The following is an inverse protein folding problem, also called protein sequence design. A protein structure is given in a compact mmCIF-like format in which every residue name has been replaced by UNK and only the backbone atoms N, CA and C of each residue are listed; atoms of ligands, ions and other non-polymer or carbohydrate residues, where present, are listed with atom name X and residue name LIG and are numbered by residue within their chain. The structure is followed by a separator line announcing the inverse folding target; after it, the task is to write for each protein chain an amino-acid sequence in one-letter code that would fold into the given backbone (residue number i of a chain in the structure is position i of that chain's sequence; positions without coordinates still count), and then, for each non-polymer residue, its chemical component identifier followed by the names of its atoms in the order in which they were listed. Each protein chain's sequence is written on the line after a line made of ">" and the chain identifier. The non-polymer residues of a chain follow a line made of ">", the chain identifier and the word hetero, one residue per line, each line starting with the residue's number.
data_IF_448359360820
#
_entry.id   IF_448359360820
#
_cell.length_a   1.000
_cell.length_b   1.000
_cell.length_c   1.000
_cell.angle_alpha   90.00
_cell.angle_beta   90.00
_cell.angle_gamma   90.00
#
_symmetry.space_group_name_H-M   'P 1'
#
loop_
_entity.id
_entity.type
_entity.pdbx_description
1 polymer ?
#
# COMPACT_ATOMS: atom_id res chain seq x y z
N UNK A 1 -19.11 3.08 -24.82
CA UNK A 1 -18.52 4.47 -24.76
C UNK A 1 -17.81 4.89 -23.51
N UNK A 2 -17.24 4.52 -22.53
CA UNK A 2 -17.09 5.43 -21.07
C UNK A 2 -15.68 7.00 -21.89
N UNK A 3 -16.34 8.11 -21.94
CA UNK A 3 -15.12 8.98 -22.36
C UNK A 3 -14.90 9.02 -21.36
N UNK A 4 -13.18 8.92 -20.81
CA UNK A 4 -12.03 9.38 -20.03
C UNK A 4 -11.84 10.75 -20.04
N UNK A 5 -12.70 12.15 -19.36
CA UNK A 5 -12.72 13.24 -20.24
C UNK A 5 -10.60 13.48 -19.51
N UNK A 6 -9.68 13.65 -20.33
CA UNK A 6 -8.48 13.84 -19.78
C UNK A 6 -9.01 15.46 -20.41
N UNK A 7 -9.06 16.56 -19.13
CA UNK A 7 -8.83 17.80 -19.25
C UNK A 7 -8.27 18.73 -19.81
N UNK A 8 -9.01 20.05 -20.55
CA UNK A 8 -7.78 21.20 -20.85
C UNK A 8 -6.56 21.19 -21.09
N UNK A 9 -6.21 20.63 -19.71
CA UNK A 9 -4.85 20.94 -18.47
C UNK A 9 -4.10 20.47 -19.87
N UNK A 10 -3.89 19.17 -20.09
CA UNK A 10 -2.92 18.55 -20.93
C UNK A 10 -2.87 19.25 -22.43
N UNK A 11 -3.50 19.74 -22.86
CA UNK A 11 -3.39 20.60 -24.05
C UNK A 11 -2.84 21.98 -23.65
N UNK A 12 -3.41 22.01 -22.57
CA UNK A 12 -2.61 23.40 -21.73
C UNK A 12 -0.87 23.41 -21.84
N UNK A 13 -0.52 22.08 -20.79
CA UNK A 13 0.53 21.66 -20.74
C UNK A 13 2.15 21.52 -22.11
N UNK A 14 0.86 21.10 -23.09
CA UNK A 14 1.73 20.47 -24.51
C UNK A 14 1.94 21.70 -25.08
N UNK A 15 1.03 23.09 -24.87
CA UNK A 15 1.21 24.30 -25.32
C UNK A 15 1.86 25.35 -24.74
N UNK A 16 2.12 24.99 -23.19
CA UNK A 16 2.87 25.87 -22.49
C UNK A 16 4.25 24.99 -22.59
N UNK A 17 4.85 23.89 -23.13
CA UNK A 17 5.85 23.44 -23.48
C UNK A 17 6.38 23.84 -24.49
N UNK A 18 5.39 24.22 -25.86
CA UNK A 18 5.87 24.47 -27.32
C UNK A 18 6.45 26.41 -26.99
N UNK A 19 5.87 27.00 -25.76
CA UNK A 19 6.05 28.09 -25.18
C UNK A 19 7.74 28.37 -24.88
N UNK A 20 8.04 27.42 -24.05
CA UNK A 20 9.26 27.15 -23.51
C UNK A 20 10.89 26.69 -24.08
N UNK A 21 10.26 26.15 -24.54
CA UNK A 21 11.40 25.52 -25.85
C UNK A 21 11.78 26.42 -26.77
N UNK A 22 12.89 27.23 -26.51
CA UNK A 22 12.68 28.05 -27.49
C UNK A 22 13.83 27.50 -28.72
N UNK A 23 15.03 26.74 -29.03
CA UNK A 23 15.45 25.92 -29.74
C UNK A 23 16.17 24.61 -29.91
N UNK A 24 16.38 23.56 -30.07
CA UNK A 24 17.65 22.60 -30.10
C UNK A 24 19.09 23.05 -30.72
N UNK A 25 20.00 22.95 -29.68
CA UNK A 25 21.43 22.88 -29.71
C UNK A 25 22.07 21.53 -29.50
N UNK A 26 23.25 21.38 -30.75
CA UNK A 26 24.28 20.18 -30.87
C UNK A 26 25.63 20.47 -29.96
N UNK A 27 26.02 19.16 -29.34
CA UNK A 27 26.79 19.80 -28.08
C UNK A 27 27.25 18.47 -28.28
N UNK A 28 29.15 18.36 -28.29
CA UNK A 28 29.81 17.35 -28.62
C UNK A 28 29.91 16.14 -27.53
N UNK A 29 29.59 15.14 -26.99
CA UNK A 29 30.25 14.16 -26.11
C UNK A 29 31.34 14.48 -25.54
N UNK A 30 32.02 14.39 -25.89
CA UNK A 30 32.95 14.94 -24.98
C UNK A 30 33.38 16.04 -24.17
N UNK A 31 32.27 17.00 -24.11
CA UNK A 31 32.21 18.10 -23.58
C UNK A 31 30.66 17.98 -22.25
N UNK A 32 30.15 16.73 -22.08
CA UNK A 32 29.61 16.44 -21.39
C UNK A 32 30.04 16.15 -20.20
N UNK A 33 30.09 16.54 -18.95
CA UNK A 33 30.49 16.17 -17.89
C UNK A 33 29.45 15.56 -16.87
N UNK A 34 29.72 14.83 -15.95
CA UNK A 34 28.89 14.56 -14.88
C UNK A 34 29.46 14.85 -13.62
N UNK A 35 28.80 15.43 -12.66
CA UNK A 35 28.87 16.58 -11.42
C UNK A 35 29.71 15.13 -10.43
N UNK A 36 30.69 15.56 -10.40
CA UNK A 36 31.30 14.66 -9.49
C UNK A 36 30.59 14.13 -7.86
N UNK A 37 29.63 14.60 -7.62
CA UNK A 37 28.97 14.06 -6.41
C UNK A 37 27.82 13.07 -6.83
N UNK A 38 27.49 12.83 -8.49
CA UNK A 38 26.49 12.02 -8.99
C UNK A 38 27.58 10.39 -9.53
N UNK A 39 28.89 10.47 -9.55
CA UNK A 39 29.21 9.80 -10.33
C UNK A 39 28.92 8.26 -9.63
N UNK A 40 28.27 7.59 -9.90
CA UNK A 40 27.94 6.30 -9.22
C UNK A 40 29.11 5.20 -9.91
N UNK A 41 29.87 4.20 -9.40
CA UNK A 41 30.58 3.19 -10.08
C UNK A 41 29.47 2.74 -11.40
N UNK A 42 30.15 2.85 -12.17
CA UNK A 42 29.15 1.66 -13.59
C UNK A 42 28.94 0.49 -13.33
N UNK A 43 27.89 0.60 -13.00
CA UNK A 43 27.45 -1.34 -12.53
C UNK A 43 26.94 -2.11 -14.18
N UNK A 44 28.24 -2.36 -14.03
CA UNK A 44 28.28 -3.05 -15.52
C UNK A 44 26.78 -3.84 -16.11
N UNK A 45 26.32 -4.36 -15.34
CA UNK A 45 24.52 -4.96 -15.28
C UNK A 45 23.80 -3.71 -16.21
N UNK A 46 23.97 -2.63 -15.93
CA UNK A 46 22.89 -1.30 -16.47
C UNK A 46 23.68 -1.14 -17.86
N UNK A 47 25.23 -1.38 -17.91
CA UNK A 47 25.50 -0.60 -19.22
C UNK A 47 25.26 -1.77 -19.76
N UNK A 48 25.32 -2.89 -19.78
CA UNK A 48 24.73 -4.36 -20.73
C UNK A 48 23.27 -4.31 -21.00
N UNK A 49 22.43 -3.81 -19.92
CA UNK A 49 20.79 -3.80 -20.40
C UNK A 49 20.38 -2.85 -20.91
N UNK A 50 21.45 -1.54 -21.06
CA UNK A 50 20.87 -0.48 -21.72
C UNK A 50 21.34 -0.79 -23.55
N UNK A 51 22.95 -1.38 -23.71
CA UNK A 51 22.93 -1.67 -24.53
C UNK A 51 21.57 -3.03 -25.58
N UNK A 52 21.30 -3.66 -24.34
CA UNK A 52 20.57 -4.51 -25.13
C UNK A 52 18.89 -3.38 -25.67
N UNK A 53 18.98 -2.66 -24.43
CA UNK A 53 17.21 -1.90 -25.32
C UNK A 53 17.96 -1.39 -26.37
N UNK A 54 19.01 -0.62 -26.69
CA UNK A 54 19.26 0.20 -27.90
C UNK A 54 19.44 -1.04 -29.16
N UNK A 55 20.02 -2.12 -29.15
CA UNK A 55 20.22 -3.45 -30.25
C UNK A 55 18.32 -3.68 -30.44
N UNK A 56 17.83 -3.69 -29.78
CA UNK A 56 16.51 -3.75 -29.50
C UNK A 56 15.33 -2.77 -30.49
N UNK A 57 15.08 -1.81 -29.75
CA UNK A 57 14.00 -0.41 -29.55
C UNK A 57 14.70 -0.02 -30.82
N UNK A 58 15.95 0.42 -31.12
CA UNK A 58 16.95 1.09 -31.83
C UNK A 58 17.41 2.87 -31.17
N UNK A 59 17.30 3.77 -31.48
CA UNK A 59 17.65 5.17 -30.63
C UNK A 59 16.60 5.88 -31.25
N UNK A 60 15.66 6.71 -31.05
CA UNK A 60 14.74 7.44 -31.52
C UNK A 60 14.79 8.88 -30.79
N UNK A 61 15.69 9.51 -31.63
CA UNK A 61 16.10 10.90 -31.09
C UNK A 61 15.15 12.20 -30.78
N UNK A 62 14.25 11.67 -31.31
CA UNK A 62 12.34 12.80 -31.16
C UNK A 62 12.01 12.34 -29.55
N UNK A 63 12.20 11.27 -29.92
CA UNK A 63 11.25 10.64 -27.99
C UNK A 63 12.01 11.43 -26.48
N UNK A 64 11.12 11.76 -26.32
CA UNK A 64 11.49 12.68 -24.66
C UNK A 64 11.89 11.18 -23.48
N UNK A 65 11.52 10.35 -23.20
CA UNK A 65 12.03 9.65 -22.62
C UNK A 65 13.79 9.39 -22.66
N UNK A 66 13.89 9.57 -24.20
CA UNK A 66 15.72 9.42 -23.98
C UNK A 66 16.18 10.40 -23.86
N UNK A 67 15.86 11.53 -23.41
CA UNK A 67 16.37 12.88 -23.17
C UNK A 67 16.66 13.25 -21.56
N UNK A 68 18.38 13.16 -21.71
CA UNK A 68 18.97 13.19 -20.03
C UNK A 68 19.11 15.01 -19.62
N UNK A 69 18.19 15.20 -18.20
CA UNK A 69 18.50 16.91 -18.30
C UNK A 69 20.19 17.07 -18.02
N UNK A 70 20.24 18.08 -18.95
CA UNK A 70 21.66 18.83 -18.51
C UNK A 70 22.10 20.10 -18.17
N UNK A 71 22.59 20.24 -17.34
CA UNK A 71 22.79 21.58 -16.45
C UNK A 71 24.26 22.20 -17.70
N UNK A 72 23.63 23.61 -18.44
CA UNK A 72 24.21 24.56 -19.49
C UNK A 72 24.85 25.48 -18.07
N UNK A 73 26.27 25.78 -18.71
CA UNK A 73 26.74 27.13 -17.76
C UNK A 73 26.17 28.71 -18.24
N UNK A 74 25.75 29.11 -17.74
CA UNK A 74 25.18 30.75 -18.05
C UNK A 74 25.92 31.56 -19.45
N UNK A 75 27.26 31.64 -19.29
CA UNK A 75 28.24 31.64 -20.24
C UNK A 75 27.94 31.33 -21.45
N UNK A 76 27.95 29.98 -21.31
CA UNK A 76 27.88 28.99 -22.57
C UNK A 76 26.41 29.13 -23.22
N UNK A 77 25.07 28.91 -22.69
CA UNK A 77 24.56 29.46 -23.13
C UNK A 77 23.92 31.09 -23.84
N UNK A 78 24.58 31.99 -23.26
CA UNK A 78 24.47 33.23 -24.30
C UNK A 78 25.62 33.40 -24.92
N UNK A 79 26.60 32.88 -24.96
CA UNK A 79 27.73 32.12 -25.90
C UNK A 79 26.81 31.69 -27.25
N UNK A 80 26.37 30.94 -27.42
CA UNK A 80 25.22 29.81 -28.11
C UNK A 80 24.56 31.34 -28.58
N UNK A 81 23.56 31.30 -27.41
CA UNK A 81 22.32 32.64 -28.50
C UNK A 81 22.97 34.13 -28.83
N UNK A 82 24.33 33.90 -28.17
CA UNK A 82 24.63 35.23 -29.31
C UNK A 82 25.17 34.76 -30.86
N UNK A 83 25.26 33.90 -30.70
CA UNK A 83 26.38 33.47 -32.15
C UNK A 83 24.84 32.63 -33.06
N UNK A 84 23.88 32.52 -32.07
CA UNK A 84 22.55 32.26 -33.17
C UNK A 84 21.66 33.27 -33.03
N UNK A 85 21.79 34.42 -32.74
CA UNK A 85 21.31 35.63 -32.60
C UNK A 85 19.94 35.88 -31.87
N UNK A 86 19.84 34.80 -31.53
CA UNK A 86 18.40 35.28 -30.22
C UNK A 86 18.63 35.78 -29.02
N UNK A 87 17.51 37.19 -28.75
CA UNK A 87 17.17 37.34 -27.77
C UNK A 87 16.22 36.22 -26.35
N UNK A 88 17.08 36.28 -24.91
CA UNK A 88 16.61 35.10 -24.04
C UNK A 88 15.59 36.34 -23.19
N UNK A 89 14.18 35.31 -23.44
CA UNK A 89 13.26 35.49 -21.72
C UNK A 89 13.85 33.95 -21.17
N UNK A 90 14.14 34.34 -20.10
CA UNK A 90 14.45 33.15 -19.14
C UNK A 90 13.29 32.59 -18.73
N UNK A 91 13.18 31.04 -18.60
CA UNK A 91 12.54 30.56 -17.29
C UNK A 91 13.18 29.19 -16.83
N UNK A 92 13.86 29.59 -16.08
CA UNK A 92 14.43 28.08 -15.10
C UNK A 92 13.29 27.80 -14.18
N UNK A 93 13.43 26.33 -14.30
CA UNK A 93 12.39 25.26 -13.72
C UNK A 93 12.62 23.90 -13.90
N UNK A 94 14.20 23.03 -14.05
CA UNK A 94 13.64 21.66 -14.37
C UNK A 94 14.80 21.26 -14.11
N UNK A 95 15.07 20.91 -12.45
CA UNK A 95 15.95 20.27 -11.63
C UNK A 95 15.31 19.43 -10.52
N UNK A 96 15.60 17.88 -10.08
CA UNK A 96 15.26 16.97 -9.65
C UNK A 96 13.73 16.31 -10.33
N UNK A 97 13.73 15.20 -10.74
CA UNK A 97 12.90 14.45 -10.76
C UNK A 97 13.36 13.07 -10.05
N UNK A 98 12.47 12.79 -8.68
CA UNK A 98 12.44 11.62 -8.25
C UNK A 98 11.74 10.35 -9.29
N UNK A 99 12.28 9.54 -8.69
CA UNK A 99 12.05 8.33 -9.69
C UNK A 99 10.61 8.05 -9.18
N UNK A 100 9.71 7.46 -10.28
CA UNK A 100 8.39 7.72 -10.29
C UNK A 100 7.48 6.57 -9.36
N UNK A 101 6.83 6.97 -8.95
CA UNK A 101 6.16 5.74 -7.76
C UNK A 101 5.12 4.74 -8.57
N UNK A 102 5.07 3.59 -8.02
CA UNK A 102 4.58 2.56 -8.20
C UNK A 102 2.32 3.04 -9.14
N UNK A 103 2.43 3.85 -8.33
CA UNK A 103 0.92 4.31 -9.22
C UNK A 103 1.19 5.34 -9.96
N UNK A 104 2.13 5.95 -9.95
CA UNK A 104 1.97 7.15 -11.39
C UNK A 104 2.57 5.78 -12.92
N UNK A 105 3.42 4.97 -12.34
CA UNK A 105 3.89 4.13 -13.23
C UNK A 105 2.70 3.30 -13.77
N UNK A 106 1.55 2.69 -12.91
CA UNK A 106 0.38 2.29 -13.50
C UNK A 106 -0.76 3.46 -14.27
N UNK A 107 -0.44 4.22 -13.60
CA UNK A 107 -1.95 5.27 -14.13
C UNK A 107 -1.22 5.78 -15.59
N UNK A 108 0.59 5.99 -16.17
CA UNK A 108 0.82 5.98 -17.59
C UNK A 108 0.63 4.89 -17.83
N UNK A 109 1.32 3.82 -17.79
CA UNK A 109 0.70 2.23 -18.55
C UNK A 109 -0.26 2.02 -18.66
N UNK A 110 -1.86 2.72 -17.94
CA UNK A 110 -2.99 2.67 -18.52
C UNK A 110 -3.51 3.50 -19.51
N UNK A 111 -3.33 5.04 -19.19
CA UNK A 111 -2.71 5.88 -20.30
C UNK A 111 -2.62 5.79 -21.60
N UNK A 112 -1.06 5.07 -21.97
CA UNK A 112 -0.76 4.47 -23.16
C UNK A 112 -1.35 3.83 -23.42
N UNK A 113 -1.91 2.23 -22.90
CA UNK A 113 -3.22 1.34 -23.64
C UNK A 113 -4.14 2.23 -23.85
N UNK A 114 -4.74 3.08 -23.32
CA UNK A 114 -5.79 3.64 -24.22
C UNK A 114 -5.62 4.35 -25.09
N UNK A 115 -4.58 4.67 -25.34
CA UNK A 115 -3.56 5.77 -26.50
C UNK A 115 -2.89 4.55 -27.57
N UNK A 116 -3.31 3.51 -27.76
CA UNK A 116 -3.00 2.80 -28.09
C UNK A 116 -1.08 3.10 -28.93
N UNK A 117 -0.69 3.42 -27.50
CA UNK A 117 0.89 3.93 -28.04
C UNK A 117 1.64 2.45 -27.16
N UNK A 118 2.11 1.18 -27.87
CA UNK A 118 2.37 0.21 -26.84
C UNK A 118 4.01 0.47 -26.32
N UNK A 119 4.74 1.34 -27.58
CA UNK A 119 6.32 2.31 -26.91
C UNK A 119 6.52 2.64 -25.70
N UNK A 120 5.74 3.87 -25.82
CA UNK A 120 5.41 4.29 -24.21
C UNK A 120 5.02 3.46 -22.81
N UNK A 121 3.67 2.59 -23.79
CA UNK A 121 3.42 1.46 -22.17
C UNK A 121 4.76 0.68 -21.77
N UNK A 122 6.12 0.41 -22.79
CA UNK A 122 7.00 -0.48 -22.55
C UNK A 122 7.84 0.36 -21.95
N UNK A 123 7.90 1.40 -22.02
CA UNK A 123 9.19 2.07 -21.56
C UNK A 123 8.76 2.25 -20.26
N UNK A 124 7.57 2.72 -19.63
CA UNK A 124 6.98 2.85 -18.38
C UNK A 124 7.16 1.47 -17.86
N UNK A 125 6.90 0.24 -18.30
CA UNK A 125 7.37 -0.64 -17.56
C UNK A 125 8.90 -1.21 -17.46
N UNK A 126 9.41 -0.77 -18.25
CA UNK A 126 10.74 -0.75 -17.98
C UNK A 126 11.57 -0.09 -16.78
N UNK A 127 10.57 1.00 -15.93
CA UNK A 127 10.97 1.92 -15.33
C UNK A 127 11.32 0.93 -13.81
N UNK A 128 10.32 -0.34 -13.93
CA UNK A 128 9.77 -0.87 -13.20
C UNK A 128 10.69 -2.00 -12.73
N UNK A 129 11.59 -2.57 -11.45
CA UNK A 129 12.46 -3.90 -11.20
C UNK A 129 11.25 -4.79 -12.38
N UNK A 130 12.47 -5.68 -12.51
CA UNK A 130 12.13 -7.60 -13.15
C UNK A 130 11.03 -7.95 -12.87
N UNK A 131 10.85 -8.16 -11.55
CA UNK A 131 9.71 -8.61 -10.33
C UNK A 131 8.19 -7.98 -10.92
N UNK A 132 8.82 -6.59 -10.56
CA UNK A 132 7.32 -5.80 -10.63
C UNK A 132 6.84 -5.54 -12.09
N UNK A 133 7.47 -5.47 -13.23
CA UNK A 133 7.04 -5.80 -13.99
C UNK A 133 6.56 -7.09 -14.94
N UNK A 134 6.75 -8.29 -14.39
CA UNK A 134 6.18 -9.75 -14.60
C UNK A 134 5.03 -9.46 -13.86
N UNK A 135 4.50 -8.53 -12.56
CA UNK A 135 3.30 -9.26 -11.41
C UNK A 135 2.47 -7.91 -12.47
N UNK A 136 2.97 -7.02 -12.72
CA UNK A 136 2.35 -5.62 -13.46
C UNK A 136 1.49 -6.57 -15.07
N UNK A 137 2.20 -7.17 -15.46
CA UNK A 137 2.42 -8.05 -16.73
C UNK A 137 1.09 -9.05 -16.29
N UNK A 138 1.27 -10.04 -15.21
CA UNK A 138 0.51 -11.26 -14.99
C UNK A 138 -0.73 -10.40 -14.73
N UNK A 139 -0.93 -9.42 -13.97
CA UNK A 139 -2.18 -8.82 -13.49
C UNK A 139 -2.73 -8.69 -14.74
N UNK A 140 -2.30 -7.91 -16.09
CA UNK A 140 -2.63 -7.49 -16.95
C UNK A 140 -3.48 -8.56 -18.25
N UNK A 141 -3.47 -10.05 -17.53
CA UNK A 141 -4.26 -10.84 -17.80
C UNK A 141 -5.38 -11.26 -17.53
N UNK A 142 -5.63 -10.39 -16.20
CA UNK A 142 -6.89 -10.50 -15.45
C UNK A 142 -7.57 -9.75 -15.79
N UNK A 143 -8.86 -9.30 -16.81
CA UNK A 143 -9.61 -8.24 -17.02
C UNK A 143 -10.09 -7.52 -16.53
N UNK A 144 -10.84 -8.56 -15.03
CA UNK A 144 -11.88 -8.15 -14.01
C UNK A 144 -11.24 -7.46 -12.84
N UNK A 145 -10.12 -7.96 -12.55
CA UNK A 145 -9.64 -7.27 -11.33
C UNK A 145 -9.10 -5.99 -11.89
N UNK A 146 -8.57 -5.70 -13.09
CA UNK A 146 -7.76 -4.48 -13.74
C UNK A 146 -9.26 -3.42 -14.01
N UNK A 147 -10.44 -3.72 -14.33
CA UNK A 147 -11.66 -3.03 -14.69
C UNK A 147 -11.81 -2.65 -12.94
N UNK A 148 -11.76 -3.54 -11.89
CA UNK A 148 -11.97 -3.03 -10.72
C UNK A 148 -10.82 -1.78 -10.29
N UNK A 149 -9.72 -2.14 -10.59
CA UNK A 149 -8.50 -0.87 -10.30
C UNK A 149 -8.73 0.32 -11.23
N UNK A 150 -8.99 0.10 -12.37
CA UNK A 150 -9.36 0.90 -13.27
C UNK A 150 -10.56 2.09 -12.61
N UNK A 151 -11.75 1.19 -12.16
CA UNK A 151 -12.91 2.10 -11.37
C UNK A 151 -12.12 3.39 -10.21
N UNK A 152 -10.85 3.26 -9.74
CA UNK A 152 -10.48 4.03 -8.92
C UNK A 152 -9.51 4.91 -9.51
N UNK A 153 -8.93 5.25 -11.05
CA UNK A 153 -8.26 6.35 -11.51
C UNK A 153 -8.83 7.41 -11.42
N UNK A 154 -10.15 7.45 -11.13
CA UNK A 154 -11.40 9.10 -10.21
C UNK A 154 -10.35 9.50 -9.92
N UNK A 155 -9.70 8.70 -8.92
CA UNK A 155 -9.19 9.61 -7.07
C UNK A 155 -7.70 9.37 -7.71
N UNK A 156 -6.79 10.08 -8.05
CA UNK A 156 -5.71 10.40 -8.07
C UNK A 156 -4.88 9.99 -6.98
N UNK A 157 -5.33 10.75 -5.75
CA UNK A 157 -4.23 10.32 -4.85
C UNK A 157 -4.60 8.94 -4.21
N UNK A 158 -4.98 7.97 -4.51
CA UNK A 158 -5.57 6.92 -3.77
C UNK A 158 -4.02 6.05 -4.51
N UNK A 159 -3.36 6.41 -5.55
CA UNK A 159 -2.43 5.59 -6.17
C UNK A 159 -1.32 5.97 -5.63
N UNK A 160 -1.12 7.06 -4.83
CA UNK A 160 0.42 7.39 -3.97
C UNK A 160 0.54 6.19 -3.09
N UNK A 161 -0.46 5.33 -2.73
CA UNK A 161 0.20 3.61 -1.92
C UNK A 161 0.15 1.91 -2.48
N UNK A 162 -0.17 2.37 -4.12
CA UNK A 162 -0.26 1.55 -4.93
C UNK A 162 1.21 1.07 -4.68
N UNK A 163 1.34 -0.26 -4.77
CA UNK A 163 2.46 -1.34 -4.56
C UNK A 163 2.32 -2.41 -5.61
N UNK A 164 3.14 -2.06 -6.97
CA UNK A 164 2.76 -3.00 -8.06
C UNK A 164 3.26 -4.29 -7.39
N UNK A 165 4.75 -4.44 -6.62
CA UNK A 165 4.96 -5.80 -5.93
C UNK A 165 4.39 -6.37 -5.05
N UNK A 166 3.16 -6.02 -4.10
CA UNK A 166 1.98 -6.61 -3.97
C UNK A 166 0.82 -7.31 -4.66
N UNK A 167 1.01 -6.95 -5.70
CA UNK A 167 0.12 -7.82 -6.54
C UNK A 167 -0.15 -9.07 -6.57
N UNK A 168 1.41 -9.65 -6.61
CA UNK A 168 1.64 -10.91 -6.73
C UNK A 168 0.77 -11.75 -5.31
N UNK A 169 0.14 -11.24 -4.29
CA UNK A 169 -0.45 -11.48 -3.22
C UNK A 169 -2.08 -11.49 -3.68
N UNK A 170 -2.32 -11.00 -4.52
CA UNK A 170 -3.95 -10.50 -5.20
C UNK A 170 -3.65 -12.05 -6.44
N UNK A 171 -2.75 -11.72 -6.96
CA UNK A 171 -2.86 -12.94 -7.96
C UNK A 171 -2.63 -14.47 -7.61
N UNK A 172 -2.19 -14.60 -5.99
CA UNK A 172 -2.15 -15.60 -5.66
C UNK A 172 -3.35 -16.34 -4.53
N UNK A 173 -4.17 -15.80 -4.36
CA UNK A 173 -5.38 -15.78 -3.83
C UNK A 173 -6.44 -16.47 -4.42
N UNK A 174 -6.47 -16.04 -6.17
CA UNK A 174 -7.34 -16.52 -6.51
C UNK A 174 -8.80 -16.13 -6.34
N UNK A 175 -9.12 -14.99 -5.69
CA UNK A 175 -10.15 -14.52 -4.66
C UNK A 175 -10.64 -13.39 -5.51
N UNK A 176 -11.28 -13.41 -7.11
CA UNK A 176 -11.29 -12.31 -8.03
C UNK A 176 -12.88 -11.38 -7.13
N UNK A 177 -14.00 -12.30 -6.62
CA UNK A 177 -14.82 -11.65 -6.18
C UNK A 177 -14.78 -10.62 -4.99
N UNK A 178 -13.75 -11.19 -4.09
CA UNK A 178 -13.35 -10.49 -2.94
C UNK A 178 -12.82 -9.33 -3.43
N UNK A 179 -11.65 -9.27 -3.83
CA UNK A 179 -10.29 -8.28 -4.47
C UNK A 179 -11.33 -7.18 -5.25
N UNK A 180 -12.52 -7.30 -6.47
CA UNK A 180 -13.44 -6.83 -6.64
C UNK A 180 -14.19 -5.83 -5.99
N UNK A 181 -14.68 -6.86 -5.00
CA UNK A 181 -15.76 -6.39 -3.89
C UNK A 181 -15.13 -5.42 -2.96
N UNK A 182 -13.78 -5.34 -2.69
CA UNK A 182 -12.59 -4.52 -1.79
C UNK A 182 -13.13 -3.37 -2.92
N UNK A 183 -12.61 -3.29 -3.93
CA UNK A 183 -11.95 -2.24 -5.00
C UNK A 183 -13.40 -1.34 -4.94
N UNK A 184 -14.39 -1.80 -5.06
CA UNK A 184 -15.93 -1.16 -5.49
C UNK A 184 -16.15 -0.77 -4.20
N UNK A 185 -15.94 -1.38 -3.21
CA UNK A 185 -16.23 -0.46 -1.84
C UNK A 185 -15.27 0.17 -1.37
N UNK A 186 -13.91 0.62 -1.95
CA UNK A 186 -12.97 1.91 -1.75
C UNK A 186 -13.56 2.85 -2.48
N UNK A 187 -13.69 2.61 -3.56
CA UNK A 187 -14.40 3.71 -4.70
C UNK A 187 -16.12 4.46 -3.83
N UNK A 188 -17.38 3.62 -3.50
CA UNK A 188 -18.26 3.80 -3.31
C UNK A 188 -18.01 4.60 -2.17
N UNK A 189 -17.09 4.24 -1.15
CA UNK A 189 -16.72 5.04 0.62
C UNK A 189 -16.89 6.22 -0.14
N UNK A 190 -15.48 6.29 -1.12
CA UNK A 190 -14.81 7.90 -1.13
C UNK A 190 -16.30 8.68 -1.99
N UNK A 191 -16.75 7.93 -3.12
CA UNK A 191 -17.92 8.32 -3.95
C UNK A 191 -18.64 9.14 -2.85
N UNK A 192 -19.04 8.34 -2.02
CA UNK A 192 -20.32 9.02 -0.91
C UNK A 192 -19.87 9.68 -0.22
N UNK A 193 -18.89 10.15 0.21
CA UNK A 193 -18.61 11.23 0.86
C UNK A 193 -18.50 12.95 0.06
N UNK A 194 -18.63 12.91 -1.14
CA UNK A 194 -18.79 13.97 -1.68
C UNK A 194 -19.89 14.01 -2.84
N UNK A 195 -21.23 13.12 -2.41
CA UNK A 195 -22.21 12.89 -3.13
C UNK A 195 -22.41 12.51 -4.48
N UNK A 196 -21.43 11.84 -4.71
CA UNK A 196 -21.48 11.49 -6.46
C UNK A 196 -20.93 12.77 -7.11
N UNK A 197 -20.28 13.65 -6.84
CA UNK A 197 -19.77 14.62 -7.56
C UNK A 197 -18.03 14.52 -7.43
N UNK A 198 -17.84 14.19 -9.39
CA UNK A 198 -16.69 13.85 -9.71
C UNK A 198 -15.70 15.41 -9.95
N UNK A 199 -15.78 15.89 -10.22
CA UNK A 199 -15.63 16.85 -9.80
C UNK A 199 -14.82 17.54 -8.20
N UNK A 200 -15.95 16.82 -7.12
CA UNK A 200 -15.09 17.21 -6.14
C UNK A 200 -14.34 16.15 -5.66
N UNK A 201 -14.24 14.81 -6.36
CA UNK A 201 -13.35 13.91 -6.09
C UNK A 201 -11.93 13.84 -6.43
N UNK A 202 -12.26 14.71 -7.53
CA UNK A 202 -10.45 15.37 -7.93
C UNK A 202 -9.72 16.13 -7.36
N UNK A 203 -11.09 17.02 -6.05
CA UNK A 203 -10.27 17.80 -5.24
C UNK A 203 -9.62 17.56 -3.82
N UNK A 204 -9.67 15.88 -3.49
CA UNK A 204 -8.98 15.56 -2.64
C UNK A 204 -7.69 15.18 -2.59
N UNK A 205 -6.74 15.42 -1.81
CA UNK A 205 -5.49 15.69 -1.91
C UNK A 205 -4.83 14.21 -1.60
N UNK A 206 -4.08 14.50 -1.87
CA UNK A 206 -2.91 13.07 -0.87
C UNK A 206 -2.53 12.96 0.63
N UNK A 207 -3.29 14.31 1.44
CA UNK A 207 -2.71 14.05 2.95
C UNK A 207 -3.87 13.91 3.31
N UNK A 208 -5.24 14.23 2.65
CA UNK A 208 -6.28 13.75 3.15
C UNK A 208 -6.24 12.28 3.26
N UNK A 209 -6.10 11.63 2.35
CA UNK A 209 -5.96 10.13 2.04
C UNK A 209 -5.42 9.66 3.11
N UNK A 210 -4.11 9.87 3.37
CA UNK A 210 -3.08 9.33 4.42
C UNK A 210 -3.45 9.61 5.97
N UNK A 211 -3.75 10.95 5.79
CA UNK A 211 -4.55 11.23 7.32
C UNK A 211 -5.62 10.42 7.82
N UNK A 212 -6.46 9.90 6.70
CA UNK A 212 -7.99 9.31 7.11
C UNK A 212 -7.61 7.78 6.76
N UNK A 213 -6.56 7.23 6.15
CA UNK A 213 -6.70 5.65 6.39
C UNK A 213 -6.55 5.15 7.46
N UNK A 214 -6.85 4.15 7.90
CA UNK A 214 -7.12 3.07 8.65
C UNK A 214 -7.97 3.67 10.44
N UNK A 215 -8.06 5.00 10.29
CA UNK A 215 -9.09 5.49 10.98
C UNK A 215 -10.49 4.96 11.35
N UNK A 216 -11.10 4.73 12.37
CA UNK A 216 -12.49 3.90 12.52
C UNK A 216 -13.41 5.14 13.47
N UNK A 217 -13.65 6.39 12.65
CA UNK A 217 -14.60 7.02 13.52
C UNK A 217 -16.05 6.68 13.52
N UNK A 218 -16.50 5.67 13.13
CA UNK A 218 -18.03 5.48 14.10
C UNK A 218 -17.64 4.08 15.21
N UNK A 219 -16.47 3.82 15.66
CA UNK A 219 -16.37 2.78 16.62
C UNK A 219 -15.32 3.27 17.28
N UNK A 220 -14.52 3.95 17.25
CA UNK A 220 -13.44 4.27 18.14
C UNK A 220 -13.46 6.16 18.05
N UNK A 221 -13.79 6.72 19.59
CA UNK A 221 -14.04 7.54 20.21
C UNK A 221 -12.51 8.66 19.74
N UNK A 222 -11.18 7.68 19.81
CA UNK A 222 -10.20 8.73 19.98
C UNK A 222 -10.19 8.87 18.44
N UNK A 223 -10.68 8.17 17.47
CA UNK A 223 -10.51 8.57 16.06
C UNK A 223 -11.05 9.67 16.23
N UNK A 224 -12.43 9.16 16.30
CA UNK A 224 -13.62 10.16 15.93
C UNK A 224 -12.82 11.58 16.39
N UNK A 225 -12.47 11.54 17.56
CA UNK A 225 -12.10 13.01 17.91
C UNK A 225 -10.98 13.89 16.88
N UNK A 226 -9.89 12.59 16.80
CA UNK A 226 -8.87 13.14 15.64
C UNK A 226 -9.28 13.68 14.24
N UNK A 227 -10.26 12.99 13.46
CA UNK A 227 -10.76 13.14 12.47
C UNK A 227 -11.32 14.16 12.55
N UNK A 228 -12.57 14.44 13.85
CA UNK A 228 -12.81 15.61 13.45
C UNK A 228 -12.49 16.94 13.68
N UNK A 229 -11.09 16.73 14.43
CA UNK A 229 -10.08 17.91 14.11
C UNK A 229 -9.52 18.03 12.99
N UNK A 230 -9.10 16.84 12.55
CA UNK A 230 -8.53 17.28 10.86
C UNK A 230 -9.31 17.63 9.80
N UNK A 231 -10.70 17.30 9.91
CA UNK A 231 -12.01 17.75 8.45
C UNK A 231 -12.00 19.19 9.69
N UNK A 232 -12.56 19.42 10.62
CA UNK A 232 -13.49 21.14 10.59
C UNK A 232 -12.51 21.97 10.76
N UNK A 233 -11.04 21.64 10.98
CA UNK A 233 -9.67 22.70 10.84
C UNK A 233 -9.17 22.77 9.68
N UNK A 234 -9.90 21.96 8.47
CA UNK A 234 -9.47 22.25 6.91
C UNK A 234 -7.98 21.61 6.87
N UNK A 235 -7.08 20.74 7.56
CA UNK A 235 -6.13 19.86 7.49
C UNK A 235 -6.31 18.88 6.84
N UNK A 236 -7.59 17.99 7.09
CA UNK A 236 -8.30 17.16 5.58
C UNK A 236 -9.25 18.15 5.06
N UNK A 237 -9.32 17.65 3.71
CA UNK A 237 -10.16 17.78 2.27
C UNK A 237 -9.80 19.70 2.32
N UNK A 238 -8.95 20.17 2.63
CA UNK A 238 -8.76 21.47 2.46
C UNK A 238 -8.81 22.65 0.96
N UNK A 239 -9.09 21.42 0.22
CA UNK A 239 -9.94 22.38 -0.91
C UNK A 239 -10.96 22.06 -1.26
N UNK A 240 -12.19 22.20 0.12
CA UNK A 240 -13.57 21.83 0.17
C UNK A 240 -13.42 23.02 1.31
N UNK A 241 -15.02 23.45 1.25
CA UNK A 241 -15.45 24.66 1.99
C UNK A 241 -16.17 24.23 3.75
N UNK A 242 -16.09 24.80 4.56
CA UNK A 242 -16.50 24.74 5.82
C UNK A 242 -17.84 24.04 5.81
N UNK A 243 -18.57 24.54 4.94
CA UNK A 243 -19.77 23.92 4.90
C UNK A 243 -20.28 22.26 4.63
N UNK A 244 -19.60 22.06 3.58
CA UNK A 244 -18.91 20.91 3.08
C UNK A 244 -18.02 19.78 4.09
N UNK A 245 -17.18 20.46 4.66
CA UNK A 245 -16.69 19.98 5.66
C UNK A 245 -17.36 19.54 6.88
N UNK A 246 -18.48 19.97 7.20
CA UNK A 246 -19.54 19.68 8.61
C UNK A 246 -20.17 18.18 7.58
N UNK A 247 -20.71 18.51 6.05
CA UNK A 247 -21.36 17.54 5.31
C UNK A 247 -20.55 16.45 5.21
N UNK A 248 -18.82 16.05 5.03
CA UNK A 248 -18.43 14.81 4.87
C UNK A 248 -18.33 14.60 6.62
N UNK A 249 -18.26 15.15 7.56
CA UNK A 249 -17.80 15.33 8.92
C UNK A 249 -19.21 13.98 9.23
N UNK A 250 -20.33 14.35 8.96
CA UNK A 250 -21.33 13.89 9.39
C UNK A 250 -21.93 12.73 9.03
N UNK A 251 -20.90 11.90 7.75
CA UNK A 251 -20.89 10.83 6.81
C UNK A 251 -19.72 10.16 7.90
N UNK A 252 -18.94 10.64 7.61
CA UNK A 252 -17.63 10.12 8.16
C UNK A 252 -17.87 9.10 9.66
N UNK A 253 -18.79 10.47 11.03
CA UNK A 253 -19.30 9.88 12.00
C UNK A 253 -20.29 8.30 11.99
N UNK A 254 -21.39 8.76 10.70
CA UNK A 254 -21.75 6.97 10.64
C UNK A 254 -21.18 5.59 10.26
N UNK A 255 -19.98 6.02 9.60
CA UNK A 255 -19.31 4.96 9.53
C UNK A 255 -18.41 4.05 10.47
N UNK A 256 -18.84 2.68 10.42
CA UNK A 256 -18.42 1.88 11.93
C UNK A 256 -17.47 1.02 11.10
N UNK A 257 -16.84 1.22 10.35
CA UNK A 257 -15.78 0.56 9.56
C UNK A 257 -14.29 1.57 9.51
N UNK A 258 -12.86 0.56 9.37
CA UNK A 258 -11.94 1.70 8.68
C UNK A 258 -12.01 2.08 7.28
N UNK A 259 -11.75 3.66 7.34
CA UNK A 259 -11.59 4.21 6.03
C UNK A 259 -10.46 3.52 5.20
N UNK A 260 -11.01 2.83 3.72
CA UNK A 260 -10.96 2.11 2.86
C UNK A 260 -9.62 2.84 2.10
N UNK A 261 -8.22 2.83 1.84
CA UNK A 261 -7.66 3.03 0.60
C UNK A 261 -6.95 2.17 0.10
N UNK A 262 -6.16 2.27 -1.02
CA UNK A 262 -5.26 1.15 -1.56
C UNK A 262 -4.28 0.85 -0.10
N UNK A 263 -4.19 0.84 0.50
CA UNK A 263 -2.79 0.85 1.62
C UNK A 263 -3.54 -0.45 2.17
N UNK A 264 -4.96 -0.20 3.01
CA UNK A 264 -5.17 -1.50 3.85
C UNK A 264 -6.04 -2.11 2.76
N UNK A 265 -6.13 -1.97 1.50
CA UNK A 265 -6.52 -3.16 0.63
C UNK A 265 -5.61 -4.40 0.30
N UNK A 266 -4.13 -3.47 0.44
CA UNK A 266 -2.74 -4.38 0.53
C UNK A 266 -2.58 -5.04 1.73
N UNK A 267 -2.95 -4.44 2.41
CA UNK A 267 -2.76 -4.94 4.23
C UNK A 267 -3.90 -5.90 4.58
N UNK A 268 -5.08 -6.14 4.13
CA UNK A 268 -6.03 -6.95 4.04
C UNK A 268 -5.51 -8.18 3.49
N UNK A 269 -5.10 -8.02 1.95
CA UNK A 269 -5.03 -8.88 0.90
C UNK A 269 -3.63 -9.69 1.70
N UNK A 270 -2.64 -9.12 2.37
CA UNK A 270 -1.25 -9.72 2.52
C UNK A 270 -1.76 -10.55 4.05
N UNK A 271 -2.98 -9.95 4.89
CA UNK A 271 -3.64 -10.79 5.89
C UNK A 271 -3.82 -12.25 5.29
N UNK A 272 -5.06 -11.73 4.32
CA UNK A 272 -6.10 -12.83 3.32
C UNK A 272 -5.19 -13.76 3.06
N UNK A 273 -3.44 -14.00 2.59
CA UNK A 273 -2.89 -14.58 1.64
C UNK A 273 -2.33 -15.24 2.77
N UNK A 274 -1.72 -14.67 4.12
CA UNK A 274 -1.20 -15.43 5.26
C UNK A 274 -2.13 -16.39 5.66
N UNK A 275 -3.23 -15.79 5.81
CA UNK A 275 -4.58 -17.04 6.37
C UNK A 275 -4.79 -18.07 5.39
N UNK A 276 -5.01 -18.16 3.85
CA UNK A 276 -5.14 -18.95 3.33
C UNK A 276 -3.57 -19.76 2.89
N UNK A 277 -2.41 -19.30 2.95
CA UNK A 277 -1.82 -19.91 3.34
C UNK A 277 -0.74 -21.18 4.43
N UNK A 278 -1.86 -20.41 5.51
CA UNK A 278 -2.28 -20.69 6.98
C UNK A 278 -3.08 -22.40 6.74
N UNK A 279 -4.01 -22.25 6.24
CA UNK A 279 -5.49 -22.64 5.73
C UNK A 279 -4.64 -23.82 5.00
N UNK A 280 -3.44 -24.37 4.09
CA UNK A 280 -3.14 -25.21 4.20
C UNK A 280 -2.15 -26.22 5.41
N UNK A 281 -2.01 -25.68 6.69
CA UNK A 281 -1.86 -25.65 7.55
C UNK A 281 -2.84 -25.37 9.00
N UNK A 282 -3.44 -26.95 9.20
CA UNK A 282 -4.43 -26.72 10.20
C UNK A 282 -5.27 -26.13 11.02
N UNK A 283 -7.15 -26.37 10.88
CA UNK A 283 -8.13 -25.77 11.08
C UNK A 283 -7.88 -26.09 12.84
N UNK A 284 -7.29 -26.98 13.40
CA UNK A 284 -7.23 -27.22 14.53
C UNK A 284 -6.40 -25.71 15.57
N UNK A 285 -5.80 -25.72 14.69
CA UNK A 285 -4.00 -24.59 15.39
C UNK A 285 -5.36 -23.19 15.00
N UNK A 286 -5.98 -22.98 14.34
CA UNK A 286 -6.92 -21.49 14.13
C UNK A 286 -7.67 -21.66 15.59
N UNK A 287 -8.52 -23.00 15.68
CA UNK A 287 -9.49 -22.86 16.69
C UNK A 287 -8.90 -22.34 18.13
N UNK A 288 -7.23 -23.10 18.38
CA UNK A 288 -6.42 -22.63 19.75
C UNK A 288 -6.03 -20.99 19.76
N UNK A 289 -5.93 -20.69 18.70
CA UNK A 289 -5.48 -18.86 18.26
C UNK A 289 -6.29 -18.23 18.67
N UNK A 290 -7.88 -18.26 18.18
CA UNK A 290 -8.84 -17.91 18.48
C UNK A 290 -9.58 -17.99 19.88
N UNK A 291 -9.31 -19.15 20.49
CA UNK A 291 -9.64 -19.38 22.19
C UNK A 291 -8.56 -18.43 22.71
N UNK A 292 -7.07 -18.65 22.68
CA UNK A 292 -6.43 -17.30 23.04
C UNK A 292 -6.11 -16.28 22.67
N UNK A 293 -6.75 -15.48 21.80
CA UNK A 293 -7.29 -14.53 21.24
C UNK A 293 -8.29 -13.93 22.53
N UNK A 294 -8.99 -14.61 22.47
CA UNK A 294 -10.57 -14.62 23.39
C UNK A 294 -10.15 -14.26 24.73
N UNK A 295 -9.25 -14.89 25.20
CA UNK A 295 -8.76 -15.15 27.02
C UNK A 295 -7.46 -14.19 26.46
N UNK A 296 -7.17 -13.32 25.75
CA UNK A 296 -5.86 -12.71 26.18
C UNK A 296 -5.34 -11.56 27.68
N UNK A 297 -6.48 -10.89 28.31
CA UNK A 297 -6.08 -10.57 29.03
C UNK A 297 -6.21 -11.25 30.60
N UNK A 298 -6.36 -12.70 30.24
CA UNK A 298 -6.24 -13.83 31.07
C UNK A 298 -5.30 -14.42 31.30
N UNK A 299 -4.16 -14.11 30.33
CA UNK A 299 -3.36 -14.95 29.90
C UNK A 299 -2.19 -14.58 30.70
N UNK A 300 -1.37 -15.91 31.06
CA UNK A 300 0.21 -15.33 31.75
C UNK A 300 0.99 -14.74 30.95
N UNK A 301 1.68 -13.32 31.01
CA UNK A 301 2.50 -13.08 30.20
C UNK A 301 3.73 -13.95 29.90
N UNK A 302 3.68 -13.77 28.19
CA UNK A 302 5.28 -15.02 27.65
C UNK A 302 6.83 -14.25 27.81
N UNK A 303 7.06 -14.91 28.90
CA UNK A 303 8.11 -14.58 29.23
C UNK A 303 9.56 -15.15 28.23
N UNK A 304 10.21 -13.77 27.50
CA UNK A 304 10.98 -14.02 26.50
C UNK A 304 12.59 -14.45 27.18
N UNK A 305 12.57 -15.81 27.90
CA UNK A 305 13.75 -16.55 28.55
C UNK A 305 13.68 -18.27 28.22
N UNK A 306 14.27 -18.30 27.15
CA UNK A 306 14.48 -20.11 27.15
C UNK A 306 15.53 -20.41 28.54
N UNK A 307 14.85 -21.06 29.45
CA UNK A 307 15.02 -21.47 30.39
C UNK A 307 13.91 -22.01 31.29
N UNK A 308 14.45 -23.58 30.66
CA UNK A 308 13.30 -24.27 32.11
C UNK A 308 12.86 -24.17 33.28
N UNK A 309 11.66 -24.15 33.73
CA UNK A 309 11.23 -24.21 35.69
C UNK A 309 11.47 -22.56 36.17
N UNK A 310 9.72 -22.04 35.01
CA UNK A 310 9.11 -21.13 35.94
C UNK A 310 7.73 -21.89 36.73
N UNK A 311 8.06 -21.32 37.78
CA UNK A 311 6.77 -21.19 38.98
C UNK A 311 6.02 -20.22 38.29
N UNK A 312 4.42 -20.83 38.80
CA UNK A 312 3.12 -19.96 38.24
C UNK A 312 3.33 -18.46 38.61
N UNK A 313 2.96 -17.41 38.21
CA UNK A 313 2.61 -16.33 39.45
C UNK A 313 1.00 -16.38 39.20
N UNK A 314 0.98 -16.33 40.83
CA UNK A 314 -0.66 -16.35 41.46
C UNK A 314 -1.92 -16.16 41.24
N UNK A 315 -1.96 -15.48 39.81
CA UNK A 315 -2.85 -14.88 39.12
C UNK A 315 -3.27 -15.53 37.63
N UNK A 316 -2.68 -16.30 37.20
CA UNK A 316 -3.22 -17.14 36.23
C UNK A 316 -4.43 -17.92 36.38
N UNK A 317 -5.60 -17.68 35.66
CA UNK A 317 -6.72 -18.22 35.72
C UNK A 317 -6.47 -19.83 35.72
N UNK A 318 -6.40 -20.50 36.42
CA UNK A 318 -6.10 -21.97 35.87
C UNK A 318 -7.02 -23.29 35.20
N UNK A 319 -8.38 -22.57 35.64
CA UNK A 319 -9.56 -22.70 34.66
C UNK A 319 -8.97 -22.72 33.51
N UNK A 320 -8.89 -21.38 33.39
CA UNK A 320 -8.65 -21.63 31.33
C UNK A 320 -7.65 -22.20 30.73
N UNK A 321 -6.92 -22.37 31.54
CA UNK A 321 -4.94 -23.12 31.26
C UNK A 321 -5.53 -24.38 30.64
N UNK A 322 -6.41 -24.94 32.09
CA UNK A 322 -6.80 -26.39 31.49
C UNK A 322 -7.89 -26.38 30.67
N UNK A 323 -8.94 -25.91 30.30
CA UNK A 323 -9.84 -25.86 29.04
C UNK A 323 -9.61 -25.27 28.04
N UNK A 324 -8.09 -24.95 27.81
CA UNK A 324 -7.15 -24.39 26.66
C UNK A 324 -6.43 -25.41 26.24
N UNK A 325 -5.71 -26.36 27.16
CA UNK A 325 -5.30 -27.63 27.19
C UNK A 325 -6.27 -28.79 26.73
N UNK A 326 -7.74 -28.95 27.66
CA UNK A 326 -8.36 -29.76 26.87
C UNK A 326 -9.05 -29.24 25.01
N UNK A 327 -8.96 -28.25 24.92
CA UNK A 327 -9.36 -28.24 23.57
C UNK A 327 -7.77 -28.79 22.83
N UNK A 328 -6.53 -28.43 23.02
CA UNK A 328 -5.71 -28.76 22.39
C UNK A 328 -6.03 -30.69 22.10
N UNK A 329 -6.44 -30.84 23.67
CA UNK A 329 -6.64 -32.39 23.38
C UNK A 329 -7.34 -32.89 22.53
N UNK A 330 -8.38 -32.26 22.74
CA UNK A 330 -9.63 -32.40 21.43
C UNK A 330 -9.10 -32.16 19.84
N UNK A 331 -8.42 -31.24 19.61
CA UNK A 331 -8.11 -30.84 18.26
C UNK A 331 -6.87 -32.24 17.93
N UNK A 332 -6.39 -32.54 18.55
CA UNK A 332 -5.43 -33.70 18.56
C UNK A 332 -3.81 -33.70 18.42
N UNK A 333 -3.90 -32.27 18.83
CA UNK A 333 -2.45 -31.92 19.72
C UNK A 333 -2.11 -32.51 20.92
N UNK A 334 -1.38 -33.61 20.76
CA UNK A 334 -0.65 -34.90 21.57
C UNK A 334 1.17 -34.45 21.39
N UNK A 335 0.59 -33.27 22.42
CA UNK A 335 2.40 -33.45 23.41
C UNK A 335 2.29 -33.38 25.26
N UNK A 336 3.85 -33.80 25.44
CA UNK A 336 3.78 -34.24 27.03
C UNK A 336 3.38 -32.84 27.90
N UNK A 337 3.34 -31.46 27.70
CA UNK A 337 2.83 -30.95 28.54
C UNK A 337 1.31 -30.27 28.50
N UNK A 338 0.39 -30.57 27.28
CA UNK A 338 -0.67 -30.67 27.25
C UNK A 338 -1.23 -32.16 28.34
N UNK A 339 -0.70 -33.66 28.12
CA UNK A 339 -0.99 -34.27 28.94
C UNK A 339 -0.58 -34.00 30.50
N UNK A 340 0.01 -33.19 31.56
CA UNK A 340 0.31 -33.06 32.04
C UNK A 340 -0.85 -31.68 32.79
N UNK A 341 -0.80 -30.53 32.05
CA UNK A 341 -1.43 -29.67 31.94
C UNK A 341 -3.27 -30.66 32.40
N UNK A 342 -3.52 -31.37 31.67
CA UNK A 342 -4.68 -32.04 32.38
C UNK A 342 -4.97 -33.11 33.35
N UNK A 343 -3.69 -33.59 33.53
CA UNK A 343 -3.59 -34.14 34.83
C UNK A 343 -3.65 -33.73 36.33
N UNK A 344 -3.91 -31.93 35.97
CA UNK A 344 -4.11 -31.05 36.68
C UNK A 344 -5.32 -30.63 36.79
N UNK A 345 -6.13 -31.17 36.46
CA UNK A 345 -7.57 -30.38 36.40
C UNK A 345 -8.16 -29.69 38.04
N UNK A 346 -8.11 -28.30 37.58
CA UNK A 346 -8.85 -27.55 38.91
C UNK A 346 -9.82 -28.39 39.93
N UNK A 347 -11.13 -28.89 38.99
CA UNK A 347 -12.10 -29.80 40.15
C UNK A 347 -11.08 -30.54 40.47
N UNK A 348 -10.19 -31.41 40.15
CA UNK A 348 -9.66 -32.70 40.46
C UNK A 348 -8.45 -31.91 41.88
N UNK A 349 -8.09 -31.05 41.90
CA UNK A 349 -7.18 -30.30 42.89
C UNK A 349 -7.84 -29.69 44.26
N UNK A 350 -9.13 -29.02 43.69
CA UNK A 350 -10.36 -28.60 44.83
C UNK A 350 -10.79 -30.31 45.29
N UNK A 351 -11.07 -30.94 44.59
CA UNK A 351 -11.70 -32.35 45.27
C UNK A 351 -10.48 -33.12 46.12
N UNK A 352 -9.90 -33.34 45.84
CA UNK A 352 -8.67 -33.83 45.93
C UNK A 352 -8.34 -33.10 47.81
N UNK A 353 -8.25 -31.93 47.53
CA UNK A 353 -8.27 -30.85 48.53
C UNK A 353 -9.12 -30.89 49.68
N UNK A 354 -10.15 -30.66 48.95
CA UNK A 354 -11.29 -31.47 49.81
C UNK A 354 -11.58 -32.71 50.33
N UNK A 355 -11.16 -33.60 50.14
CA UNK A 355 -11.40 -35.07 50.21
C UNK A 355 -10.06 -35.03 51.63
N UNK A 356 -8.80 -34.53 51.23
CA UNK A 356 -7.92 -34.51 52.29
C UNK A 356 -8.02 -33.49 53.82
N UNK A 357 -8.97 -32.93 53.66
CA UNK A 357 -9.17 -31.94 54.43
C UNK A 357 -10.55 -32.40 55.31
N UNK A 358 -11.75 -33.08 54.45
CA UNK A 358 -12.28 -34.01 55.45
C UNK A 358 -11.84 -35.86 56.16
N UNK A 359 -10.71 -36.26 55.19
CA UNK A 359 -10.01 -36.84 56.09
C UNK A 359 -9.22 -36.80 57.34
N UNK A 360 -10.47 -37.74 58.21
CA UNK A 360 -9.49 -38.34 59.62
C UNK A 360 -8.64 -39.22 59.78
N UNK A 361 -7.68 -39.25 60.22
CA UNK A 361 -6.79 -40.30 60.28
C UNK A 361 -7.19 -41.14 61.66
N UNK A 362 -8.17 -40.66 62.54
CA UNK A 362 -8.09 -41.81 63.53
C UNK A 362 -9.67 -42.54 63.59
N UNK A 363 -10.49 -42.61 62.18
CA UNK A 363 -11.38 -43.53 62.15
C UNK A 363 -11.60 -44.77 60.89
N UNK A 364 -10.47 -46.05 61.35
CA UNK A 364 -10.84 -46.88 61.12
C UNK A 364 -10.29 -47.62 62.14
#
# INVERSE_FOLDING_TARGET
>A
MKQLMFTDVETQLSKEHNLKYQRTAKVSLNQIFFHPSECHQLYQKNVEQLCRIFSKSGCQQLDHCNHISAVVSKQNLEDALRAAQVESSLVDEYSNKQLPSDGEVYQKVRQYEYEANTCHKDCWITCLSENKAKCLQQLLHHDHIWAGFDSLLVIPELWSRMNIGSLHQVITLNCDEEVIHYLEYVKKFWFSLVEGNLSKMMKINLHTVEALELLAPGVSHKDAKTMQGLVLRGEAFSNFDSSEHMAIWKKLQRTKAIIPSLFTFFQDIGYLEGMAAAEHSNLEYHQLCLYASQHSAEMPPVSKKNNLLMKPSYDSNETMIYEMAALAQQLNFDSTPIKELIEQSPDQQIARAAALKAWRPDCY
#
